data_IF_083113950637
#
_entry.id   IF_083113950637
#
_cell.length_a   1.000
_cell.length_b   1.000
_cell.length_c   1.000
_cell.angle_alpha   90.00
_cell.angle_beta   90.00
_cell.angle_gamma   90.00
#
_symmetry.space_group_name_H-M   'P 1'
#
loop_
_entity.id
_entity.type
_entity.pdbx_description
1 polymer ?
2 non-polymer ?
3 water ?
#
# COMPACT_ATOMS: atom_id res chain seq x y z
N UNK A 1 -43.85 15.76 -18.13
CA UNK A 1 -42.68 16.53 -17.74
C UNK A 1 -43.06 18.02 -17.69
N UNK A 2 -42.88 18.73 -16.56
CA UNK A 2 -43.25 20.15 -16.54
C UNK A 2 -42.20 21.07 -17.15
N UNK A 3 -40.99 20.55 -17.50
CA UNK A 3 -39.88 21.39 -18.03
C UNK A 3 -40.25 22.16 -19.28
N UNK A 4 -40.06 23.49 -19.26
CA UNK A 4 -40.41 24.38 -20.37
C UNK A 4 -39.22 24.79 -21.24
N UNK A 5 -37.96 24.56 -20.77
CA UNK A 5 -36.82 24.99 -21.57
C UNK A 5 -35.78 23.91 -21.74
N UNK A 6 -35.47 23.60 -23.01
CA UNK A 6 -34.43 22.61 -23.36
C UNK A 6 -33.06 22.99 -22.77
N UNK A 7 -32.71 24.29 -22.74
CA UNK A 7 -31.42 24.73 -22.17
C UNK A 7 -31.30 24.31 -20.68
N UNK A 8 -32.41 24.42 -19.92
CA UNK A 8 -32.49 23.98 -18.51
C UNK A 8 -32.47 22.46 -18.40
N UNK A 9 -33.17 21.73 -19.28
CA UNK A 9 -33.16 20.26 -19.26
C UNK A 9 -31.76 19.70 -19.51
N UNK A 10 -31.05 20.26 -20.51
CA UNK A 10 -29.68 19.81 -20.83
C UNK A 10 -28.69 20.21 -19.72
N UNK A 11 -28.65 21.49 -19.35
CA UNK A 11 -27.72 21.97 -18.34
C UNK A 11 -27.91 21.32 -16.97
N UNK A 12 -29.17 21.11 -16.52
CA UNK A 12 -29.41 20.43 -15.24
C UNK A 12 -29.00 18.97 -15.24
N UNK A 13 -28.96 18.32 -16.41
CA UNK A 13 -28.60 16.89 -16.52
C UNK A 13 -27.16 16.56 -16.07
N UNK A 14 -26.25 17.57 -16.08
CA UNK A 14 -24.86 17.35 -15.65
C UNK A 14 -24.61 17.77 -14.19
N UNK A 15 -25.62 18.40 -13.52
CA UNK A 15 -25.47 18.89 -12.13
C UNK A 15 -25.01 17.83 -11.15
N UNK A 16 -25.55 16.63 -11.24
CA UNK A 16 -25.19 15.53 -10.34
C UNK A 16 -23.71 15.18 -10.46
N UNK A 17 -23.26 15.03 -11.72
CA UNK A 17 -21.86 14.72 -12.03
C UNK A 17 -20.93 15.82 -11.51
N UNK A 18 -21.30 17.08 -11.73
CA UNK A 18 -20.49 18.23 -11.28
C UNK A 18 -20.40 18.27 -9.74
N UNK A 19 -21.53 18.00 -9.05
CA UNK A 19 -21.50 17.96 -7.59
C UNK A 19 -20.59 16.85 -7.09
N UNK A 20 -20.56 15.70 -7.79
CA UNK A 20 -19.65 14.60 -7.39
C UNK A 20 -18.20 15.04 -7.52
N UNK A 21 -17.87 15.72 -8.65
CA UNK A 21 -16.50 16.24 -8.89
C UNK A 21 -16.13 17.17 -7.73
N UNK A 22 -17.04 18.11 -7.41
CA UNK A 22 -16.78 19.04 -6.33
C UNK A 22 -16.59 18.35 -4.99
N UNK A 23 -17.42 17.32 -4.69
CA UNK A 23 -17.31 16.61 -3.41
C UNK A 23 -15.97 15.90 -3.28
N UNK A 24 -15.47 15.31 -4.37
CA UNK A 24 -14.16 14.65 -4.37
C UNK A 24 -13.03 15.68 -4.16
N UNK A 25 -13.15 16.86 -4.77
CA UNK A 25 -12.18 17.95 -4.58
C UNK A 25 -12.17 18.47 -3.12
N UNK A 26 -13.36 18.52 -2.47
CA UNK A 26 -13.47 18.93 -1.04
C UNK A 26 -12.78 17.87 -0.15
N UNK A 27 -12.99 16.57 -0.48
CA UNK A 27 -12.37 15.47 0.27
C UNK A 27 -10.85 15.51 0.11
N UNK A 28 -10.36 15.85 -1.10
CA UNK A 28 -8.91 15.97 -1.35
C UNK A 28 -8.30 17.11 -0.52
N UNK A 29 -9.00 18.26 -0.45
CA UNK A 29 -8.51 19.41 0.33
C UNK A 29 -8.47 19.08 1.83
N UNK A 30 -9.50 18.37 2.32
CA UNK A 30 -9.58 17.96 3.73
C UNK A 30 -8.46 16.95 4.06
N UNK A 31 -8.19 16.00 3.14
CA UNK A 31 -7.11 15.02 3.33
C UNK A 31 -5.73 15.73 3.33
N UNK A 32 -5.56 16.75 2.49
CA UNK A 32 -4.30 17.51 2.44
C UNK A 32 -4.10 18.26 3.76
N UNK A 33 -5.18 18.86 4.30
CA UNK A 33 -5.08 19.58 5.57
C UNK A 33 -4.64 18.67 6.74
N UNK A 34 -5.08 17.37 6.76
CA UNK A 34 -4.72 16.39 7.79
C UNK A 34 -3.20 16.15 7.90
N UNK A 35 -2.43 16.45 6.82
CA UNK A 35 -0.97 16.28 6.77
C UNK A 35 -0.22 17.04 7.88
N UNK A 36 -0.65 18.28 8.18
CA UNK A 36 0.00 19.13 9.18
C UNK A 36 0.07 18.47 10.57
N UNK A 37 -1.10 18.10 11.12
CA UNK A 37 -1.15 17.47 12.44
C UNK A 37 -0.43 16.13 12.46
N UNK A 38 -0.47 15.40 11.34
CA UNK A 38 0.23 14.11 11.22
C UNK A 38 1.75 14.31 11.26
N UNK A 39 2.23 15.35 10.55
CA UNK A 39 3.65 15.70 10.51
C UNK A 39 4.16 16.20 11.87
N UNK A 40 3.33 16.96 12.64
CA UNK A 40 3.73 17.36 14.00
C UNK A 40 3.85 16.12 14.89
N UNK A 41 2.96 15.13 14.70
CA UNK A 41 2.98 13.88 15.48
C UNK A 41 4.21 13.05 15.13
N UNK A 42 4.52 12.89 13.83
CA UNK A 42 5.70 12.15 13.37
C UNK A 42 6.98 12.80 13.91
N UNK A 43 7.09 14.13 13.83
CA UNK A 43 8.28 14.82 14.31
C UNK A 43 8.46 14.60 15.81
N UNK A 44 7.35 14.69 16.58
CA UNK A 44 7.39 14.49 18.03
C UNK A 44 7.88 13.08 18.40
N UNK A 45 7.32 12.03 17.77
CA UNK A 45 7.72 10.65 18.10
C UNK A 45 9.10 10.27 17.58
N UNK A 46 9.44 10.70 16.36
CA UNK A 46 10.70 10.37 15.69
C UNK A 46 11.89 11.15 16.22
N UNK A 47 11.69 12.46 16.50
CA UNK A 47 12.77 13.36 16.85
C UNK A 47 12.69 13.97 18.25
N UNK A 48 11.60 14.68 18.56
CA UNK A 48 11.47 15.38 19.85
C UNK A 48 11.69 14.50 21.06
N UNK A 49 10.89 13.41 21.17
CA UNK A 49 10.92 12.46 22.29
C UNK A 49 12.36 11.95 22.53
N UNK A 50 13.08 11.37 21.53
CA UNK A 50 14.46 10.92 21.83
C UNK A 50 15.46 12.03 22.12
N UNK A 51 15.30 13.23 21.52
CA UNK A 51 16.21 14.35 21.79
C UNK A 51 16.11 14.82 23.23
N UNK A 52 14.87 14.94 23.75
CA UNK A 52 14.63 15.34 25.14
C UNK A 52 15.16 14.28 26.09
N UNK A 53 14.98 12.98 25.74
CA UNK A 53 15.50 11.87 26.57
C UNK A 53 17.02 11.94 26.62
N UNK A 54 17.67 12.20 25.48
CA UNK A 54 19.14 12.33 25.45
C UNK A 54 19.63 13.54 26.25
N UNK A 55 18.94 14.70 26.15
CA UNK A 55 19.29 15.91 26.89
C UNK A 55 19.13 15.66 28.41
N UNK A 56 18.06 14.93 28.82
CA UNK A 56 17.83 14.60 30.22
C UNK A 56 18.93 13.68 30.74
N UNK A 57 19.34 12.70 29.92
CA UNK A 57 20.45 11.79 30.28
C UNK A 57 21.76 12.56 30.42
N UNK A 58 22.04 13.48 29.47
CA UNK A 58 23.25 14.32 29.52
C UNK A 58 23.29 15.15 30.82
N UNK A 59 22.13 15.69 31.24
CA UNK A 59 22.02 16.45 32.48
C UNK A 59 22.32 15.59 33.70
N UNK A 60 21.75 14.37 33.76
CA UNK A 60 21.97 13.43 34.87
C UNK A 60 23.45 13.08 34.99
N UNK A 61 24.14 12.88 33.85
CA UNK A 61 25.57 12.56 33.84
C UNK A 61 26.38 13.77 34.33
N UNK A 62 26.07 14.98 33.83
CA UNK A 62 26.77 16.21 34.23
C UNK A 62 26.61 16.49 35.73
N UNK A 63 25.46 16.11 36.30
CA UNK A 63 25.11 16.28 37.71
C UNK A 63 25.82 15.28 38.62
N UNK A 64 26.45 14.26 38.03
CA UNK A 64 27.18 13.28 38.83
C UNK A 64 26.81 11.82 38.72
N UNK A 65 25.77 11.47 37.95
CA UNK A 65 25.43 10.05 37.79
C UNK A 65 26.15 9.53 36.56
N UNK A 66 27.40 9.11 36.74
CA UNK A 66 28.25 8.64 35.66
C UNK A 66 27.85 7.27 35.10
N UNK A 67 26.91 6.59 35.78
CA UNK A 67 26.43 5.27 35.37
C UNK A 67 25.14 5.32 34.56
N UNK A 68 24.55 6.53 34.36
CA UNK A 68 23.29 6.67 33.61
C UNK A 68 23.39 6.04 32.25
N UNK A 69 22.35 5.24 31.91
CA UNK A 69 22.26 4.54 30.64
C UNK A 69 21.92 5.54 29.55
N UNK A 70 22.76 5.61 28.49
CA UNK A 70 22.49 6.52 27.37
C UNK A 70 21.52 5.80 26.43
N UNK A 71 20.29 6.31 26.27
CA UNK A 71 19.33 5.61 25.41
C UNK A 71 19.61 5.80 23.92
N UNK A 72 18.97 4.96 23.09
CA UNK A 72 18.98 5.04 21.62
C UNK A 72 20.31 4.84 20.92
N UNK A 73 21.28 4.17 21.56
CA UNK A 73 22.60 3.96 20.93
C UNK A 73 22.52 3.04 19.70
N UNK A 74 21.53 2.14 19.66
CA UNK A 74 21.36 1.17 18.57
C UNK A 74 20.57 1.68 17.37
N UNK A 75 20.02 2.90 17.48
CA UNK A 75 19.24 3.54 16.44
C UNK A 75 20.08 3.75 15.18
N UNK A 76 19.50 3.46 14.00
CA UNK A 76 20.23 3.53 12.73
C UNK A 76 20.38 4.92 12.09
N UNK A 77 19.68 5.94 12.59
CA UNK A 77 19.77 7.29 12.02
C UNK A 77 20.70 8.22 12.80
N UNK A 78 20.64 9.55 12.52
CA UNK A 78 21.49 10.56 13.17
C UNK A 78 21.27 10.68 14.69
N UNK A 79 20.09 10.23 15.19
CA UNK A 79 19.81 10.22 16.63
C UNK A 79 20.69 9.16 17.29
N UNK A 80 20.93 8.05 16.59
CA UNK A 80 21.80 6.98 17.07
C UNK A 80 23.24 7.44 17.13
N UNK A 81 23.66 8.22 16.12
CA UNK A 81 25.00 8.78 16.04
C UNK A 81 25.18 9.74 17.22
N UNK A 82 24.18 10.60 17.49
CA UNK A 82 24.21 11.53 18.61
C UNK A 82 24.28 10.79 19.95
N UNK A 83 23.46 9.74 20.12
CA UNK A 83 23.43 8.92 21.33
C UNK A 83 24.78 8.27 21.59
N UNK A 84 25.42 7.74 20.54
CA UNK A 84 26.75 7.13 20.67
C UNK A 84 27.80 8.16 21.09
N UNK A 85 27.69 9.42 20.58
CA UNK A 85 28.59 10.52 20.94
C UNK A 85 28.46 10.90 22.42
N UNK A 86 27.21 10.89 22.94
CA UNK A 86 26.93 11.18 24.36
C UNK A 86 27.47 10.04 25.23
N UNK A 87 27.38 8.78 24.76
CA UNK A 87 27.95 7.63 25.47
C UNK A 87 29.49 7.76 25.57
N UNK A 88 30.19 8.13 24.47
CA UNK A 88 31.64 8.31 24.52
C UNK A 88 32.02 9.43 25.49
N UNK A 89 31.17 10.48 25.55
CA UNK A 89 31.35 11.63 26.43
C UNK A 89 31.20 11.22 27.91
N UNK A 90 30.22 10.33 28.22
CA UNK A 90 29.99 9.76 29.55
C UNK A 90 31.21 8.96 29.94
N UNK A 91 31.74 8.10 29.05
CA UNK A 91 32.94 7.29 29.35
C UNK A 91 34.16 8.14 29.67
N UNK A 92 34.34 9.22 28.92
CA UNK A 92 35.46 10.15 29.08
C UNK A 92 35.34 10.92 30.40
N UNK A 93 34.14 11.43 30.73
CA UNK A 93 33.91 12.13 32.00
C UNK A 93 34.05 11.20 33.21
N UNK A 94 33.56 9.93 33.10
CA UNK A 94 33.67 8.92 34.15
C UNK A 94 35.14 8.73 34.51
N UNK A 95 36.00 8.54 33.47
CA UNK A 95 37.43 8.31 33.67
C UNK A 95 38.04 9.55 34.32
N UNK A 96 37.66 10.75 33.87
CA UNK A 96 38.18 12.00 34.41
C UNK A 96 37.88 12.16 35.90
N UNK A 97 36.64 11.85 36.30
CA UNK A 97 36.21 11.97 37.69
C UNK A 97 36.91 10.95 38.58
N UNK A 98 37.01 9.71 38.11
CA UNK A 98 37.66 8.62 38.84
C UNK A 98 39.15 8.89 38.98
N UNK A 99 39.80 9.47 37.94
CA UNK A 99 41.23 9.83 37.96
C UNK A 99 41.47 10.88 39.01
N UNK A 100 40.58 11.89 39.12
CA UNK A 100 40.73 12.96 40.11
C UNK A 100 40.59 12.43 41.53
N UNK A 101 39.54 11.61 41.75
CA UNK A 101 39.22 10.96 43.01
C UNK A 101 40.44 10.20 43.50
N UNK A 102 41.07 9.44 42.60
CA UNK A 102 42.25 8.65 42.92
C UNK A 102 43.50 9.48 43.21
N UNK A 103 43.72 10.57 42.47
CA UNK A 103 44.87 11.44 42.61
C UNK A 103 44.86 12.21 43.93
N UNK A 104 43.66 12.56 44.43
CA UNK A 104 43.47 13.31 45.67
C UNK A 104 43.51 12.45 46.96
N UNK A 105 43.58 11.10 46.82
CA UNK A 105 43.60 10.17 47.95
C UNK A 105 44.91 10.21 48.75
N UNK B 3 28.34 -6.96 31.97
CA UNK B 3 28.31 -8.42 32.00
C UNK B 3 28.31 -8.90 33.45
N UNK B 4 27.29 -9.69 33.86
CA UNK B 4 27.15 -10.17 35.24
C UNK B 4 27.17 -11.70 35.39
N UNK B 5 26.63 -12.45 34.41
CA UNK B 5 26.67 -13.92 34.47
C UNK B 5 26.79 -14.55 33.08
N UNK B 6 27.66 -15.56 32.95
CA UNK B 6 27.96 -16.19 31.66
C UNK B 6 26.74 -16.76 30.91
N UNK B 7 25.80 -17.38 31.64
CA UNK B 7 24.58 -17.92 31.06
C UNK B 7 23.78 -16.82 30.34
N UNK B 8 23.69 -15.62 30.95
CA UNK B 8 23.02 -14.47 30.37
C UNK B 8 23.81 -13.89 29.19
N UNK B 9 25.15 -13.80 29.30
CA UNK B 9 25.99 -13.29 28.20
C UNK B 9 25.87 -14.17 26.95
N UNK B 10 25.92 -15.50 27.12
CA UNK B 10 25.82 -16.44 26.00
C UNK B 10 24.40 -16.45 25.41
N UNK B 11 23.39 -16.68 26.26
CA UNK B 11 21.99 -16.74 25.79
C UNK B 11 21.51 -15.46 25.14
N UNK B 12 21.89 -14.29 25.71
CA UNK B 12 21.53 -13.00 25.11
C UNK B 12 22.20 -12.71 23.78
N UNK B 13 23.33 -13.35 23.47
CA UNK B 13 24.07 -13.13 22.23
C UNK B 13 23.32 -13.59 20.97
N UNK B 14 22.33 -14.49 21.12
CA UNK B 14 21.55 -14.98 19.96
C UNK B 14 20.23 -14.22 19.75
N UNK B 15 19.84 -13.35 20.73
CA UNK B 15 18.57 -12.59 20.67
C UNK B 15 18.39 -11.76 19.39
N UNK B 16 19.46 -11.09 18.95
CA UNK B 16 19.42 -10.26 17.75
C UNK B 16 19.11 -11.07 16.51
N UNK B 17 19.82 -12.21 16.37
CA UNK B 17 19.64 -13.15 15.27
C UNK B 17 18.22 -13.70 15.25
N UNK B 18 17.69 -14.09 16.44
CA UNK B 18 16.32 -14.63 16.54
C UNK B 18 15.30 -13.55 16.14
N UNK B 19 15.51 -12.28 16.57
CA UNK B 19 14.59 -11.20 16.17
C UNK B 19 14.62 -11.02 14.63
N UNK B 20 15.80 -11.13 14.00
CA UNK B 20 15.92 -10.99 12.54
C UNK B 20 15.16 -12.11 11.81
N UNK B 21 15.26 -13.33 12.35
CA UNK B 21 14.52 -14.47 11.81
C UNK B 21 13.01 -14.18 11.95
N UNK B 22 12.57 -13.74 13.14
CA UNK B 22 11.16 -13.44 13.39
C UNK B 22 10.61 -12.37 12.46
N UNK B 23 11.40 -11.32 12.19
CA UNK B 23 10.95 -10.25 11.29
C UNK B 23 10.63 -10.78 9.91
N UNK B 24 11.50 -11.67 9.38
CA UNK B 24 11.33 -12.29 8.07
C UNK B 24 10.11 -13.21 8.05
N UNK B 25 9.87 -13.93 9.16
CA UNK B 25 8.70 -14.81 9.25
C UNK B 25 7.39 -14.00 9.27
N UNK B 26 7.40 -12.84 9.95
CA UNK B 26 6.23 -11.94 10.01
C UNK B 26 5.93 -11.38 8.61
N UNK B 27 7.01 -10.97 7.87
CA UNK B 27 6.88 -10.47 6.52
C UNK B 27 6.32 -11.53 5.59
N UNK B 28 6.78 -12.79 5.73
CA UNK B 28 6.30 -13.90 4.91
C UNK B 28 4.81 -14.17 5.17
N UNK B 29 4.39 -14.15 6.44
CA UNK B 29 2.98 -14.39 6.81
C UNK B 29 2.08 -13.27 6.27
N UNK B 30 2.54 -12.00 6.35
CA UNK B 30 1.81 -10.85 5.81
C UNK B 30 1.71 -10.92 4.28
N UNK B 31 2.78 -11.35 3.60
CA UNK B 31 2.74 -11.50 2.14
C UNK B 31 1.78 -12.65 1.76
N UNK B 32 1.71 -13.74 2.57
CA UNK B 32 0.78 -14.85 2.30
C UNK B 32 -0.65 -14.35 2.46
N UNK B 33 -0.94 -13.55 3.50
CA UNK B 33 -2.28 -13.01 3.69
C UNK B 33 -2.73 -12.15 2.50
N UNK B 34 -1.79 -11.39 1.93
CA UNK B 34 -2.02 -10.52 0.77
C UNK B 34 -2.50 -11.28 -0.48
N UNK B 35 -2.26 -12.60 -0.58
CA UNK B 35 -2.68 -13.46 -1.71
C UNK B 35 -4.19 -13.41 -1.86
N UNK B 36 -4.90 -13.43 -0.71
CA UNK B 36 -6.39 -13.42 -0.71
C UNK B 36 -6.93 -12.23 -1.53
N UNK B 37 -6.55 -11.03 -1.10
CA UNK B 37 -6.90 -9.76 -1.70
C UNK B 37 -6.46 -9.67 -3.17
N UNK B 38 -5.24 -10.14 -3.49
CA UNK B 38 -4.74 -10.12 -4.85
C UNK B 38 -5.47 -11.07 -5.77
N UNK B 39 -5.89 -12.24 -5.27
CA UNK B 39 -6.66 -13.22 -6.03
C UNK B 39 -8.09 -12.68 -6.30
N UNK B 40 -8.66 -11.89 -5.35
CA UNK B 40 -9.99 -11.29 -5.59
C UNK B 40 -9.86 -10.26 -6.74
N UNK B 41 -8.75 -9.48 -6.76
CA UNK B 41 -8.53 -8.52 -7.82
C UNK B 41 -8.30 -9.18 -9.17
N UNK B 42 -7.48 -10.27 -9.21
CA UNK B 42 -7.20 -11.03 -10.44
C UNK B 42 -8.50 -11.63 -10.99
N UNK B 43 -9.35 -12.20 -10.11
CA UNK B 43 -10.62 -12.79 -10.56
C UNK B 43 -11.54 -11.73 -11.13
N UNK B 44 -11.61 -10.56 -10.48
CA UNK B 44 -12.45 -9.48 -11.00
C UNK B 44 -12.02 -9.05 -12.41
N UNK B 45 -10.71 -8.80 -12.63
CA UNK B 45 -10.24 -8.36 -13.95
C UNK B 45 -10.25 -9.44 -15.03
N UNK B 46 -9.90 -10.68 -14.66
CA UNK B 46 -9.80 -11.81 -15.61
C UNK B 46 -11.15 -12.40 -15.96
N UNK B 47 -12.06 -12.50 -14.97
CA UNK B 47 -13.35 -13.19 -15.18
C UNK B 47 -14.57 -12.31 -15.01
N UNK B 48 -14.75 -11.70 -13.82
CA UNK B 48 -15.96 -10.92 -13.55
C UNK B 48 -16.26 -9.85 -14.57
N UNK B 49 -15.29 -8.93 -14.80
CA UNK B 49 -15.50 -7.83 -15.72
C UNK B 49 -15.87 -8.31 -17.13
N UNK B 50 -15.16 -9.25 -17.81
CA UNK B 50 -15.63 -9.67 -19.14
C UNK B 50 -16.98 -10.37 -19.14
N UNK B 51 -17.30 -11.12 -18.08
CA UNK B 51 -18.61 -11.83 -18.00
C UNK B 51 -19.75 -10.83 -17.92
N UNK B 52 -19.59 -9.79 -17.10
CA UNK B 52 -20.60 -8.73 -16.94
C UNK B 52 -20.73 -7.92 -18.24
N UNK B 53 -19.60 -7.67 -18.93
CA UNK B 53 -19.62 -6.98 -20.23
C UNK B 53 -20.38 -7.79 -21.27
N UNK B 54 -20.14 -9.13 -21.28
CA UNK B 54 -20.87 -10.00 -22.21
C UNK B 54 -22.37 -10.05 -21.89
N UNK B 55 -22.74 -10.11 -20.61
CA UNK B 55 -24.15 -10.13 -20.16
C UNK B 55 -24.83 -8.83 -20.57
N UNK B 56 -24.14 -7.67 -20.40
CA UNK B 56 -24.70 -6.37 -20.80
C UNK B 56 -24.93 -6.32 -22.29
N UNK B 57 -23.97 -6.84 -23.08
CA UNK B 57 -24.08 -6.87 -24.54
C UNK B 57 -25.22 -7.77 -24.97
N UNK B 58 -25.35 -8.96 -24.34
CA UNK B 58 -26.43 -9.88 -24.63
C UNK B 58 -27.80 -9.22 -24.37
N UNK B 59 -27.92 -8.46 -23.28
CA UNK B 59 -29.15 -7.72 -22.96
C UNK B 59 -29.49 -6.71 -24.06
N UNK B 60 -28.50 -5.92 -24.49
CA UNK B 60 -28.69 -4.91 -25.54
C UNK B 60 -29.16 -5.54 -26.86
N UNK B 61 -28.58 -6.71 -27.21
CA UNK B 61 -28.96 -7.45 -28.41
C UNK B 61 -30.40 -7.98 -28.28
N UNK B 62 -30.74 -8.59 -27.13
CA UNK B 62 -32.09 -9.14 -26.89
C UNK B 62 -33.15 -8.03 -26.95
N UNK B 63 -32.78 -6.81 -26.54
CA UNK B 63 -33.65 -5.62 -26.55
C UNK B 63 -33.83 -5.00 -27.95
N UNK B 64 -33.08 -5.50 -28.93
CA UNK B 64 -33.25 -5.05 -30.30
C UNK B 64 -32.08 -4.41 -31.01
N UNK B 65 -30.92 -4.22 -30.32
CA UNK B 65 -29.77 -3.66 -31.03
C UNK B 65 -28.97 -4.80 -31.59
N UNK B 66 -29.36 -5.27 -32.79
CA UNK B 66 -28.75 -6.41 -33.48
C UNK B 66 -27.37 -6.10 -34.03
N UNK B 67 -26.95 -4.83 -33.98
CA UNK B 67 -25.66 -4.39 -34.48
C UNK B 67 -24.59 -4.26 -33.39
N UNK B 68 -24.97 -4.46 -32.10
CA UNK B 68 -24.03 -4.34 -30.97
C UNK B 68 -22.83 -5.24 -31.16
N UNK B 69 -21.64 -4.70 -30.88
CA UNK B 69 -20.40 -5.46 -31.03
C UNK B 69 -20.21 -6.36 -29.81
N UNK B 70 -20.03 -7.66 -30.05
CA UNK B 70 -19.83 -8.63 -28.96
C UNK B 70 -18.33 -8.55 -28.59
N UNK B 71 -17.99 -8.13 -27.36
CA UNK B 71 -16.57 -8.03 -26.98
C UNK B 71 -15.94 -9.40 -26.69
N UNK B 72 -14.59 -9.43 -26.63
CA UNK B 72 -13.77 -10.57 -26.23
C UNK B 72 -13.83 -11.80 -27.10
N UNK B 73 -14.20 -11.69 -28.38
CA UNK B 73 -14.28 -12.86 -29.27
C UNK B 73 -12.90 -13.46 -29.56
N UNK B 74 -11.83 -12.63 -29.49
CA UNK B 74 -10.46 -13.07 -29.81
C UNK B 74 -9.67 -13.64 -28.63
N UNK B 75 -10.28 -13.63 -27.45
CA UNK B 75 -9.69 -14.15 -26.24
C UNK B 75 -9.41 -15.65 -26.38
N UNK B 76 -8.25 -16.10 -25.88
CA UNK B 76 -7.79 -17.48 -26.00
C UNK B 76 -8.38 -18.50 -25.02
N UNK B 77 -9.08 -18.05 -23.98
CA UNK B 77 -9.66 -18.98 -22.99
C UNK B 77 -11.17 -19.24 -23.22
N UNK B 78 -11.84 -19.85 -22.23
CA UNK B 78 -13.26 -20.21 -22.30
C UNK B 78 -14.18 -18.99 -22.40
N UNK B 79 -13.69 -17.79 -21.97
CA UNK B 79 -14.46 -16.53 -22.11
C UNK B 79 -14.56 -16.19 -23.60
N UNK B 80 -13.49 -16.48 -24.36
CA UNK B 80 -13.49 -16.24 -25.80
C UNK B 80 -14.46 -17.16 -26.51
N UNK B 81 -14.50 -18.41 -26.05
CA UNK B 81 -15.43 -19.41 -26.60
C UNK B 81 -16.88 -18.94 -26.33
N UNK B 82 -17.14 -18.47 -25.11
CA UNK B 82 -18.47 -17.94 -24.73
C UNK B 82 -18.84 -16.72 -25.57
N UNK B 83 -17.88 -15.79 -25.75
CA UNK B 83 -18.09 -14.60 -26.57
C UNK B 83 -18.47 -14.96 -28.01
N UNK B 84 -17.79 -15.97 -28.60
CA UNK B 84 -18.09 -16.43 -29.95
C UNK B 84 -19.51 -17.04 -30.04
N UNK B 85 -19.93 -17.76 -28.98
CA UNK B 85 -21.27 -18.34 -28.92
C UNK B 85 -22.37 -17.26 -28.87
N UNK B 86 -22.11 -16.15 -28.15
CA UNK B 86 -23.04 -15.01 -28.05
C UNK B 86 -23.13 -14.28 -29.43
N UNK B 87 -21.99 -14.16 -30.14
CA UNK B 87 -21.96 -13.58 -31.48
C UNK B 87 -22.82 -14.43 -32.43
N UNK B 88 -22.80 -15.80 -32.28
CA UNK B 88 -23.65 -16.68 -33.07
C UNK B 88 -25.14 -16.41 -32.82
N UNK B 89 -25.52 -16.12 -31.56
CA UNK B 89 -26.91 -15.77 -31.22
C UNK B 89 -27.29 -14.45 -31.88
N UNK B 90 -26.35 -13.46 -31.85
CA UNK B 90 -26.59 -12.15 -32.48
C UNK B 90 -26.84 -12.34 -34.00
N UNK B 91 -26.00 -13.17 -34.67
CA UNK B 91 -26.16 -13.50 -36.10
C UNK B 91 -27.50 -14.19 -36.36
N UNK B 92 -27.92 -15.12 -35.48
CA UNK B 92 -29.19 -15.81 -35.62
C UNK B 92 -30.35 -14.81 -35.53
N UNK B 93 -30.27 -13.84 -34.62
CA UNK B 93 -31.33 -12.82 -34.48
C UNK B 93 -31.40 -11.91 -35.70
N UNK B 94 -30.22 -11.52 -36.23
CA UNK B 94 -30.14 -10.68 -37.42
C UNK B 94 -30.76 -11.39 -38.64
N UNK B 95 -30.46 -12.69 -38.82
CA UNK B 95 -31.03 -13.50 -39.91
C UNK B 95 -32.56 -13.58 -39.75
N UNK B 96 -33.04 -13.78 -38.51
CA UNK B 96 -34.48 -13.87 -38.25
C UNK B 96 -35.20 -12.56 -38.55
N UNK B 97 -34.56 -11.41 -38.26
CA UNK B 97 -35.15 -10.09 -38.51
C UNK B 97 -35.19 -9.80 -40.02
N UNK B 98 -34.13 -10.17 -40.74
CA UNK B 98 -34.07 -10.00 -42.20
C UNK B 98 -35.12 -10.86 -42.88
N UNK B 99 -35.36 -12.09 -42.37
CA UNK B 99 -36.40 -12.99 -42.91
C UNK B 99 -37.80 -12.44 -42.64
N UNK B 100 -38.03 -11.87 -41.44
CA UNK B 100 -39.32 -11.25 -41.11
C UNK B 100 -39.57 -10.02 -42.00
N UNK B 101 -38.56 -9.17 -42.18
CA UNK B 101 -38.71 -7.97 -43.02
C UNK B 101 -39.13 -8.36 -44.46
N UNK B 102 -38.55 -9.46 -44.99
CA UNK B 102 -38.90 -9.99 -46.31
C UNK B 102 -40.36 -10.45 -46.34
N UNK B 103 -40.81 -11.20 -45.30
CA UNK B 103 -42.18 -11.70 -45.20
C UNK B 103 -43.24 -10.58 -45.14
N UNK B 104 -42.88 -9.43 -44.55
CA UNK B 104 -43.75 -8.26 -44.37
C UNK B 104 -43.85 -7.34 -45.59
N UNK B 105 -43.01 -7.58 -46.62
CA UNK B 105 -42.99 -6.76 -47.84
C UNK B 105 -44.22 -6.97 -48.71
N UNK C 4 -20.78 18.21 -36.76
CA UNK C 4 -21.32 16.85 -36.77
C UNK C 4 -22.82 16.90 -36.42
N UNK C 5 -23.33 15.96 -35.63
CA UNK C 5 -24.75 15.93 -35.27
C UNK C 5 -24.98 16.68 -33.96
N UNK C 6 -26.26 16.90 -33.58
CA UNK C 6 -26.57 17.64 -32.33
C UNK C 6 -25.91 17.03 -31.10
N UNK C 7 -25.96 15.69 -30.95
CA UNK C 7 -25.39 15.00 -29.80
C UNK C 7 -23.87 15.28 -29.70
N UNK C 8 -23.17 15.28 -30.86
CA UNK C 8 -21.74 15.60 -30.90
C UNK C 8 -21.49 17.08 -30.62
N UNK C 9 -22.31 17.98 -31.18
CA UNK C 9 -22.17 19.43 -30.95
C UNK C 9 -22.32 19.77 -29.47
N UNK C 10 -23.34 19.22 -28.80
CA UNK C 10 -23.59 19.47 -27.39
C UNK C 10 -22.53 18.83 -26.50
N UNK C 11 -22.30 17.52 -26.67
CA UNK C 11 -21.34 16.81 -25.82
C UNK C 11 -19.91 17.33 -25.95
N UNK C 12 -19.46 17.62 -27.17
CA UNK C 12 -18.11 18.16 -27.38
C UNK C 12 -17.93 19.58 -26.85
N UNK C 13 -19.03 20.34 -26.67
CA UNK C 13 -18.95 21.72 -26.17
C UNK C 13 -18.42 21.83 -24.75
N UNK C 14 -18.46 20.73 -23.96
CA UNK C 14 -17.94 20.72 -22.58
C UNK C 14 -16.52 20.17 -22.49
N UNK C 15 -15.98 19.59 -23.60
CA UNK C 15 -14.59 19.02 -23.62
C UNK C 15 -13.50 20.04 -23.23
N UNK C 16 -13.60 21.27 -23.76
CA UNK C 16 -12.69 22.37 -23.44
C UNK C 16 -12.68 22.68 -21.97
N UNK C 17 -13.89 22.80 -21.36
CA UNK C 17 -14.07 23.08 -19.92
C UNK C 17 -13.49 21.96 -19.09
N UNK C 18 -13.72 20.68 -19.48
CA UNK C 18 -13.17 19.53 -18.76
C UNK C 18 -11.63 19.55 -18.82
N UNK C 19 -11.03 19.89 -19.98
CA UNK C 19 -9.56 20.02 -20.07
C UNK C 19 -9.07 21.13 -19.13
N UNK C 20 -9.82 22.23 -19.00
CA UNK C 20 -9.42 23.37 -18.13
C UNK C 20 -9.45 22.95 -16.66
N UNK C 21 -10.47 22.15 -16.30
CA UNK C 21 -10.58 21.59 -14.94
C UNK C 21 -9.37 20.70 -14.72
N UNK C 22 -9.06 19.80 -15.69
CA UNK C 22 -7.92 18.86 -15.56
C UNK C 22 -6.61 19.60 -15.43
N UNK C 23 -6.41 20.71 -16.16
CA UNK C 23 -5.16 21.50 -16.07
C UNK C 23 -4.91 22.02 -14.67
N UNK C 24 -5.98 22.49 -14.00
CA UNK C 24 -5.90 23.00 -12.63
C UNK C 24 -5.61 21.86 -11.65
N UNK C 25 -6.21 20.68 -11.90
CA UNK C 25 -5.97 19.50 -11.06
C UNK C 25 -4.53 19.00 -11.23
N UNK C 26 -3.95 19.10 -12.45
CA UNK C 26 -2.56 18.71 -12.74
C UNK C 26 -1.59 19.65 -11.99
N UNK C 27 -1.87 20.96 -12.01
CA UNK C 27 -1.06 21.93 -11.29
C UNK C 27 -1.09 21.65 -9.79
N UNK C 28 -2.29 21.32 -9.25
CA UNK C 28 -2.46 21.01 -7.81
C UNK C 28 -1.70 19.73 -7.43
N UNK C 29 -1.77 18.68 -8.28
CA UNK C 29 -1.08 17.42 -8.02
C UNK C 29 0.44 17.59 -8.04
N UNK C 30 0.95 18.39 -9.00
CA UNK C 30 2.38 18.67 -9.11
C UNK C 30 2.86 19.45 -7.89
N UNK C 31 2.06 20.44 -7.43
CA UNK C 31 2.42 21.22 -6.24
C UNK C 31 2.44 20.32 -4.99
N UNK C 32 1.49 19.37 -4.89
CA UNK C 32 1.42 18.44 -3.75
C UNK C 32 2.65 17.54 -3.74
N UNK C 33 3.06 17.06 -4.92
CA UNK C 33 4.24 16.19 -5.02
C UNK C 33 5.51 16.84 -4.51
N UNK C 34 5.72 18.14 -4.84
CA UNK C 34 6.86 18.97 -4.46
C UNK C 34 7.09 19.02 -2.95
N UNK C 35 6.01 18.84 -2.16
CA UNK C 35 6.06 18.93 -0.69
C UNK C 35 7.15 18.01 -0.11
N UNK C 36 7.24 16.76 -0.62
CA UNK C 36 8.22 15.76 -0.12
C UNK C 36 9.66 16.24 -0.20
N UNK C 37 10.13 16.61 -1.38
CA UNK C 37 11.51 17.11 -1.54
C UNK C 37 11.76 18.39 -0.75
N UNK C 38 10.75 19.28 -0.66
CA UNK C 38 10.90 20.51 0.14
C UNK C 38 10.99 20.22 1.64
N UNK C 39 10.24 19.20 2.10
CA UNK C 39 10.25 18.77 3.50
C UNK C 39 11.57 18.06 3.83
N UNK C 40 12.16 17.33 2.85
CA UNK C 40 13.47 16.68 3.07
C UNK C 40 14.54 17.77 3.25
N UNK C 41 14.47 18.84 2.45
CA UNK C 41 15.39 19.98 2.55
C UNK C 41 15.24 20.74 3.87
N UNK C 42 13.99 21.02 4.30
CA UNK C 42 13.70 21.71 5.56
C UNK C 42 14.22 20.88 6.74
N UNK C 43 13.98 19.55 6.72
CA UNK C 43 14.42 18.68 7.81
C UNK C 43 15.94 18.68 7.89
N UNK C 44 16.63 18.62 6.72
CA UNK C 44 18.09 18.63 6.70
C UNK C 44 18.66 19.92 7.36
N UNK C 45 18.15 21.09 6.97
CA UNK C 45 18.66 22.36 7.51
C UNK C 45 18.24 22.66 8.94
N UNK C 46 17.00 22.32 9.31
CA UNK C 46 16.45 22.58 10.64
C UNK C 46 16.91 21.57 11.70
N UNK C 47 17.02 20.28 11.33
CA UNK C 47 17.31 19.21 12.28
C UNK C 47 18.61 18.46 12.02
N UNK C 48 18.78 17.86 10.84
CA UNK C 48 19.94 17.02 10.54
C UNK C 48 21.27 17.67 10.78
N UNK C 49 21.56 18.78 10.08
CA UNK C 49 22.83 19.49 10.21
C UNK C 49 23.13 19.91 11.66
N UNK C 50 22.20 20.52 12.46
CA UNK C 50 22.52 20.82 13.87
C UNK C 50 22.79 19.58 14.71
N UNK C 51 22.05 18.47 14.48
CA UNK C 51 22.24 17.23 15.25
C UNK C 51 23.63 16.63 14.96
N UNK C 52 24.02 16.64 13.66
CA UNK C 52 25.32 16.11 13.26
C UNK C 52 26.45 16.97 13.80
N UNK C 53 26.27 18.31 13.76
CA UNK C 53 27.20 19.28 14.33
C UNK C 53 27.37 19.04 15.84
N UNK C 54 26.24 18.85 16.56
CA UNK C 54 26.29 18.58 18.00
C UNK C 54 26.99 17.27 18.33
N UNK C 55 26.73 16.19 17.54
CA UNK C 55 27.39 14.89 17.76
C UNK C 55 28.89 15.00 17.51
N UNK C 56 29.30 15.74 16.47
CA UNK C 56 30.71 15.96 16.16
C UNK C 56 31.37 16.75 17.28
N UNK C 57 30.69 17.77 17.83
CA UNK C 57 31.20 18.57 18.95
C UNK C 57 31.34 17.70 20.20
N UNK C 58 30.34 16.84 20.50
CA UNK C 58 30.40 15.92 21.63
C UNK C 58 31.62 14.99 21.51
N UNK C 59 31.90 14.48 20.29
CA UNK C 59 33.07 13.62 20.04
C UNK C 59 34.38 14.38 20.29
N UNK C 60 34.49 15.63 19.80
CA UNK C 60 35.69 16.46 20.02
C UNK C 60 35.94 16.71 21.49
N UNK C 61 34.87 16.96 22.26
CA UNK C 61 34.98 17.18 23.71
C UNK C 61 35.41 15.89 24.41
N UNK C 62 34.78 14.73 24.06
CA UNK C 62 35.14 13.43 24.66
C UNK C 62 36.61 13.07 24.39
N UNK C 63 37.14 13.48 23.22
CA UNK C 63 38.52 13.25 22.78
C UNK C 63 39.53 14.17 23.50
N UNK C 64 39.06 15.18 24.24
CA UNK C 64 39.91 16.09 25.00
C UNK C 64 39.93 17.57 24.64
N UNK C 65 39.12 18.01 23.63
CA UNK C 65 39.05 19.43 23.21
C UNK C 65 37.95 20.17 23.94
N UNK C 66 38.33 20.95 24.96
CA UNK C 66 37.42 21.67 25.85
C UNK C 66 37.41 23.17 25.69
N UNK C 67 38.14 23.72 24.70
CA UNK C 67 38.28 25.18 24.56
C UNK C 67 37.04 25.93 24.09
N UNK C 68 36.19 25.30 23.29
CA UNK C 68 35.04 25.99 22.73
C UNK C 68 33.74 25.73 23.45
N UNK C 69 32.94 26.80 23.67
CA UNK C 69 31.63 26.65 24.27
C UNK C 69 30.77 25.95 23.22
N UNK C 70 29.87 25.05 23.64
CA UNK C 70 29.01 24.31 22.71
C UNK C 70 28.19 25.29 21.83
N UNK C 71 28.20 25.18 20.48
CA UNK C 71 27.42 26.13 19.66
C UNK C 71 25.92 25.99 19.87
N UNK C 72 25.17 27.04 19.47
CA UNK C 72 23.71 27.11 19.46
C UNK C 72 22.96 26.83 20.76
N UNK C 73 23.54 27.27 21.89
CA UNK C 73 22.93 27.19 23.22
C UNK C 73 21.72 28.14 23.36
N UNK C 74 21.68 29.20 22.54
CA UNK C 74 20.63 30.23 22.57
C UNK C 74 19.38 29.89 21.76
N UNK C 75 19.40 28.77 20.99
CA UNK C 75 18.28 28.30 20.18
C UNK C 75 17.07 28.02 21.07
N UNK C 76 15.88 28.53 20.68
CA UNK C 76 14.69 28.40 21.51
C UNK C 76 13.95 27.07 21.50
N UNK C 77 14.34 26.14 20.61
CA UNK C 77 13.66 24.85 20.55
C UNK C 77 14.44 23.72 21.28
N UNK C 78 14.03 22.45 21.09
CA UNK C 78 14.63 21.30 21.75
C UNK C 78 16.10 21.07 21.41
N UNK C 79 16.58 21.60 20.26
CA UNK C 79 17.98 21.51 19.82
C UNK C 79 18.84 22.37 20.76
N UNK C 80 18.27 23.51 21.19
CA UNK C 80 18.89 24.44 22.14
C UNK C 80 18.99 23.81 23.51
N UNK C 81 17.90 23.12 23.95
CA UNK C 81 17.87 22.38 25.22
C UNK C 81 18.97 21.31 25.20
N UNK C 82 19.09 20.58 24.07
CA UNK C 82 20.12 19.54 23.91
C UNK C 82 21.53 20.16 23.97
N UNK C 83 21.73 21.25 23.22
CA UNK C 83 23.03 21.95 23.19
C UNK C 83 23.44 22.46 24.60
N UNK C 84 22.48 22.95 25.44
CA UNK C 84 22.75 23.36 26.83
C UNK C 84 23.16 22.16 27.68
N UNK C 85 22.54 20.98 27.45
CA UNK C 85 22.86 19.75 28.19
C UNK C 85 24.30 19.26 27.89
N UNK C 86 24.71 19.35 26.62
CA UNK C 86 26.07 18.99 26.17
C UNK C 86 27.06 19.99 26.77
N UNK C 87 26.65 21.27 26.89
CA UNK C 87 27.48 22.33 27.50
C UNK C 87 27.73 22.00 28.98
N UNK C 88 26.71 21.44 29.66
CA UNK C 88 26.87 21.03 31.06
C UNK C 88 27.94 19.95 31.17
N UNK C 89 27.95 18.99 30.23
CA UNK C 89 28.96 17.92 30.23
C UNK C 89 30.35 18.51 29.96
N UNK C 90 30.44 19.45 29.00
CA UNK C 90 31.71 20.09 28.66
C UNK C 90 32.28 20.81 29.87
N UNK C 91 31.44 21.58 30.57
CA UNK C 91 31.88 22.31 31.76
C UNK C 91 32.32 21.37 32.88
N UNK C 92 31.64 20.23 33.06
CA UNK C 92 32.00 19.23 34.08
C UNK C 92 33.38 18.62 33.77
N UNK C 93 33.61 18.32 32.48
CA UNK C 93 34.86 17.74 32.02
C UNK C 93 36.01 18.74 32.15
N UNK C 94 35.75 20.02 31.83
CA UNK C 94 36.74 21.11 31.92
C UNK C 94 37.21 21.28 33.37
N UNK C 95 36.26 21.29 34.34
CA UNK C 95 36.58 21.42 35.76
C UNK C 95 37.46 20.24 36.20
N UNK C 96 37.06 19.01 35.80
CA UNK C 96 37.80 17.82 36.15
C UNK C 96 39.24 17.85 35.60
N UNK C 97 39.41 18.28 34.34
CA UNK C 97 40.72 18.35 33.67
C UNK C 97 41.62 19.41 34.33
N UNK C 98 41.03 20.57 34.67
CA UNK C 98 41.78 21.64 35.33
C UNK C 98 42.26 21.20 36.71
N UNK C 99 41.41 20.45 37.44
CA UNK C 99 41.80 19.93 38.77
C UNK C 99 42.92 18.88 38.66
N UNK C 100 42.84 18.02 37.62
CA UNK C 100 43.89 17.00 37.37
C UNK C 100 45.21 17.68 37.01
N UNK C 101 45.17 18.76 36.20
CA UNK C 101 46.39 19.51 35.84
C UNK C 101 47.03 20.13 37.10
N UNK C 102 46.19 20.64 38.05
CA UNK C 102 46.69 21.19 39.32
C UNK C 102 47.35 20.12 40.20
N UNK C 103 47.01 18.84 40.00
CA UNK C 103 47.57 17.73 40.76
C UNK C 103 48.92 17.22 40.20
N UNK C 104 49.27 17.59 38.96
CA UNK C 104 50.51 17.12 38.33
C UNK C 104 51.75 17.74 38.91
N UNK C 105 52.75 16.86 39.12
CA UNK C 105 54.10 17.16 39.55
C UNK C 105 54.27 17.86 40.88
N UNK D 4 35.58 -32.53 25.05
CA UNK D 4 35.74 -32.09 23.67
C UNK D 4 36.22 -30.62 23.59
N UNK D 5 35.32 -29.69 23.19
CA UNK D 5 35.61 -28.28 23.02
C UNK D 5 34.33 -27.53 23.39
N UNK D 6 34.42 -26.59 24.36
CA UNK D 6 33.26 -25.84 24.88
C UNK D 6 32.49 -25.10 23.77
N UNK D 7 33.19 -24.48 22.82
CA UNK D 7 32.56 -23.75 21.71
C UNK D 7 31.64 -24.67 20.91
N UNK D 8 32.11 -25.93 20.65
CA UNK D 8 31.32 -26.94 19.95
C UNK D 8 30.15 -27.42 20.81
N UNK D 9 30.36 -27.67 22.11
CA UNK D 9 29.31 -28.13 23.00
C UNK D 9 28.17 -27.13 23.09
N UNK D 10 28.49 -25.83 23.25
CA UNK D 10 27.48 -24.78 23.34
C UNK D 10 26.78 -24.55 22.00
N UNK D 11 27.57 -24.30 20.94
CA UNK D 11 27.00 -23.99 19.62
C UNK D 11 26.16 -25.12 19.03
N UNK D 12 26.62 -26.37 19.19
CA UNK D 12 25.88 -27.52 18.67
C UNK D 12 24.58 -27.79 19.42
N UNK D 13 24.46 -27.30 20.69
CA UNK D 13 23.28 -27.52 21.51
C UNK D 13 22.00 -26.93 20.89
N UNK D 14 22.13 -25.92 20.03
CA UNK D 14 20.96 -25.27 19.38
C UNK D 14 20.64 -25.81 17.98
N UNK D 15 21.53 -26.66 17.39
CA UNK D 15 21.35 -27.21 16.03
C UNK D 15 19.99 -27.90 15.81
N UNK D 16 19.56 -28.71 16.79
CA UNK D 16 18.29 -29.42 16.74
C UNK D 16 17.12 -28.47 16.65
N UNK D 17 17.10 -27.43 17.52
CA UNK D 17 16.07 -26.40 17.54
C UNK D 17 16.01 -25.65 16.18
N UNK D 18 17.17 -25.28 15.64
CA UNK D 18 17.26 -24.60 14.35
C UNK D 18 16.69 -25.48 13.22
N UNK D 19 17.01 -26.79 13.24
CA UNK D 19 16.45 -27.71 12.24
C UNK D 19 14.94 -27.81 12.38
N UNK D 20 14.39 -27.78 13.60
CA UNK D 20 12.94 -27.84 13.82
C UNK D 20 12.27 -26.59 13.28
N UNK D 21 12.90 -25.40 13.45
CA UNK D 21 12.41 -24.13 12.88
C UNK D 21 12.40 -24.29 11.36
N UNK D 22 13.51 -24.77 10.77
CA UNK D 22 13.61 -24.96 9.31
C UNK D 22 12.56 -25.93 8.76
N UNK D 23 12.26 -27.02 9.51
CA UNK D 23 11.24 -28.00 9.13
C UNK D 23 9.87 -27.36 9.05
N UNK D 24 9.54 -26.48 10.00
CA UNK D 24 8.25 -25.73 9.98
C UNK D 24 8.19 -24.78 8.76
N UNK D 25 9.32 -24.15 8.42
CA UNK D 25 9.38 -23.27 7.24
C UNK D 25 9.19 -24.05 5.96
N UNK D 26 9.76 -25.30 5.89
CA UNK D 26 9.61 -26.20 4.72
C UNK D 26 8.14 -26.64 4.60
N UNK D 27 7.50 -26.98 5.73
CA UNK D 27 6.08 -27.37 5.75
C UNK D 27 5.20 -26.22 5.28
N UNK D 28 5.52 -24.99 5.71
CA UNK D 28 4.76 -23.79 5.31
C UNK D 28 4.90 -23.55 3.79
N UNK D 29 6.12 -23.69 3.24
CA UNK D 29 6.37 -23.51 1.80
C UNK D 29 5.65 -24.58 0.98
N UNK D 30 5.65 -25.85 1.46
CA UNK D 30 4.96 -26.94 0.77
C UNK D 30 3.45 -26.71 0.77
N UNK D 31 2.90 -26.23 1.90
CA UNK D 31 1.46 -25.95 1.98
C UNK D 31 1.10 -24.78 1.05
N UNK D 32 1.97 -23.78 0.96
CA UNK D 32 1.73 -22.63 0.06
C UNK D 32 1.75 -23.08 -1.40
N UNK D 33 2.70 -23.96 -1.76
CA UNK D 33 2.76 -24.48 -3.13
C UNK D 33 1.50 -25.27 -3.51
N UNK D 34 0.90 -25.99 -2.56
CA UNK D 34 -0.29 -26.80 -2.80
C UNK D 34 -1.50 -25.96 -3.25
N UNK D 35 -1.50 -24.65 -2.93
CA UNK D 35 -2.57 -23.72 -3.27
C UNK D 35 -2.84 -23.70 -4.76
N UNK D 36 -1.79 -23.75 -5.60
CA UNK D 36 -1.93 -23.69 -7.08
C UNK D 36 -2.86 -24.76 -7.63
N UNK D 37 -2.53 -26.05 -7.38
CA UNK D 37 -3.36 -27.15 -7.88
C UNK D 37 -4.78 -27.13 -7.30
N UNK D 38 -4.92 -26.74 -6.03
CA UNK D 38 -6.23 -26.64 -5.40
C UNK D 38 -7.07 -25.54 -6.02
N UNK D 39 -6.43 -24.40 -6.36
CA UNK D 39 -7.09 -23.25 -7.01
C UNK D 39 -7.45 -23.60 -8.44
N UNK D 40 -6.64 -24.43 -9.14
CA UNK D 40 -7.00 -24.87 -10.50
C UNK D 40 -8.26 -25.72 -10.45
N UNK D 41 -8.36 -26.63 -9.45
CA UNK D 41 -9.53 -27.48 -9.26
C UNK D 41 -10.79 -26.65 -8.93
N UNK D 42 -10.66 -25.72 -7.99
CA UNK D 42 -11.76 -24.82 -7.57
C UNK D 42 -12.25 -24.00 -8.78
N UNK D 43 -11.32 -23.42 -9.55
CA UNK D 43 -11.69 -22.60 -10.70
C UNK D 43 -12.44 -23.44 -11.73
N UNK D 44 -11.95 -24.66 -12.00
CA UNK D 44 -12.63 -25.55 -12.94
C UNK D 44 -14.10 -25.83 -12.53
N UNK D 45 -14.33 -26.22 -11.27
CA UNK D 45 -15.69 -26.55 -10.83
C UNK D 45 -16.61 -25.34 -10.65
N UNK D 46 -16.07 -24.22 -10.16
CA UNK D 46 -16.85 -22.99 -9.86
C UNK D 46 -17.12 -22.15 -11.09
N UNK D 47 -16.14 -22.08 -12.02
CA UNK D 47 -16.23 -21.18 -13.16
C UNK D 47 -16.23 -21.86 -14.51
N UNK D 48 -15.16 -22.64 -14.79
CA UNK D 48 -15.02 -23.25 -16.12
C UNK D 48 -16.20 -24.08 -16.54
N UNK D 49 -16.56 -25.07 -15.71
CA UNK D 49 -17.67 -25.96 -16.04
C UNK D 49 -18.98 -25.22 -16.38
N UNK D 50 -19.50 -24.27 -15.54
CA UNK D 50 -20.73 -23.57 -15.96
C UNK D 50 -20.56 -22.68 -17.20
N UNK D 51 -19.37 -22.07 -17.41
CA UNK D 51 -19.13 -21.24 -18.60
C UNK D 51 -19.18 -22.05 -19.88
N UNK D 52 -18.58 -23.24 -19.86
CA UNK D 52 -18.59 -24.15 -21.03
C UNK D 52 -20.03 -24.66 -21.27
N UNK D 53 -20.77 -24.97 -20.20
CA UNK D 53 -22.18 -25.39 -20.32
C UNK D 53 -23.01 -24.28 -20.96
N UNK D 54 -22.78 -23.00 -20.56
CA UNK D 54 -23.51 -21.88 -21.14
C UNK D 54 -23.16 -21.66 -22.61
N UNK D 55 -21.85 -21.78 -22.97
CA UNK D 55 -21.38 -21.63 -24.37
C UNK D 55 -22.00 -22.73 -25.24
N UNK D 56 -22.06 -23.97 -24.71
CA UNK D 56 -22.63 -25.11 -25.44
C UNK D 56 -24.11 -24.91 -25.67
N UNK D 57 -24.82 -24.38 -24.65
CA UNK D 57 -26.26 -24.08 -24.76
C UNK D 57 -26.48 -23.00 -25.79
N UNK D 58 -25.68 -21.90 -25.75
CA UNK D 58 -25.77 -20.82 -26.72
C UNK D 58 -25.59 -21.34 -28.16
N UNK D 59 -24.65 -22.27 -28.36
CA UNK D 59 -24.44 -22.91 -29.67
C UNK D 59 -25.66 -23.71 -30.13
N UNK D 60 -26.25 -24.51 -29.23
CA UNK D 60 -27.45 -25.31 -29.55
C UNK D 60 -28.62 -24.42 -29.97
N UNK D 61 -28.79 -23.29 -29.27
CA UNK D 61 -29.85 -22.31 -29.59
C UNK D 61 -29.57 -21.64 -30.94
N UNK D 62 -28.33 -21.20 -31.18
CA UNK D 62 -27.91 -20.54 -32.45
C UNK D 62 -28.09 -21.49 -33.64
N UNK D 63 -27.89 -22.81 -33.42
CA UNK D 63 -28.06 -23.86 -34.41
C UNK D 63 -29.53 -24.16 -34.73
N UNK D 64 -30.45 -23.60 -33.96
CA UNK D 64 -31.89 -23.74 -34.22
C UNK D 64 -32.76 -24.38 -33.16
N UNK D 65 -32.18 -24.87 -32.05
CA UNK D 65 -33.01 -25.47 -30.99
C UNK D 65 -33.37 -24.36 -30.01
N UNK D 66 -34.48 -23.66 -30.31
CA UNK D 66 -34.97 -22.53 -29.49
C UNK D 66 -35.57 -22.95 -28.14
N UNK D 67 -35.72 -24.26 -27.93
CA UNK D 67 -36.27 -24.81 -26.69
C UNK D 67 -35.22 -25.25 -25.68
N UNK D 68 -33.93 -25.19 -26.03
CA UNK D 68 -32.87 -25.62 -25.12
C UNK D 68 -32.92 -24.87 -23.77
N UNK D 69 -32.77 -25.59 -22.64
CA UNK D 69 -32.78 -25.00 -21.30
C UNK D 69 -31.48 -24.26 -21.06
N UNK D 70 -31.55 -22.97 -20.72
CA UNK D 70 -30.33 -22.23 -20.39
C UNK D 70 -30.06 -22.58 -18.93
N UNK D 71 -28.93 -23.24 -18.66
CA UNK D 71 -28.65 -23.67 -17.28
C UNK D 71 -28.22 -22.51 -16.40
N UNK D 72 -28.25 -22.75 -15.08
CA UNK D 72 -27.71 -21.86 -14.05
C UNK D 72 -28.38 -20.49 -13.94
N UNK D 73 -29.66 -20.34 -14.39
CA UNK D 73 -30.33 -19.04 -14.28
C UNK D 73 -30.58 -18.66 -12.83
N UNK D 74 -30.72 -19.67 -11.93
CA UNK D 74 -30.99 -19.44 -10.50
C UNK D 74 -29.73 -19.22 -9.65
N UNK D 75 -28.53 -19.30 -10.26
CA UNK D 75 -27.27 -19.07 -9.57
C UNK D 75 -27.19 -17.64 -9.08
N UNK D 76 -26.71 -17.44 -7.84
CA UNK D 76 -26.76 -16.11 -7.22
C UNK D 76 -25.63 -15.15 -7.61
N UNK D 77 -24.58 -15.64 -8.27
CA UNK D 77 -23.43 -14.78 -8.65
C UNK D 77 -23.46 -14.32 -10.11
N UNK D 78 -22.33 -13.78 -10.61
CA UNK D 78 -22.24 -13.26 -11.98
C UNK D 78 -22.50 -14.31 -13.09
N UNK D 79 -22.30 -15.61 -12.78
CA UNK D 79 -22.61 -16.69 -13.72
C UNK D 79 -24.14 -16.73 -13.93
N UNK D 80 -24.89 -16.47 -12.86
CA UNK D 80 -26.34 -16.42 -12.93
C UNK D 80 -26.82 -15.24 -13.74
N UNK D 81 -26.13 -14.07 -13.59
CA UNK D 81 -26.43 -12.87 -14.36
C UNK D 81 -26.23 -13.17 -15.85
N UNK D 82 -25.12 -13.82 -16.19
CA UNK D 82 -24.80 -14.16 -17.56
C UNK D 82 -25.84 -15.12 -18.13
N UNK D 83 -26.21 -16.16 -17.34
CA UNK D 83 -27.20 -17.17 -17.73
C UNK D 83 -28.55 -16.51 -18.02
N UNK D 84 -28.95 -15.56 -17.17
CA UNK D 84 -30.22 -14.85 -17.39
C UNK D 84 -30.19 -14.03 -18.68
N UNK D 85 -29.02 -13.41 -19.00
CA UNK D 85 -28.85 -12.66 -20.26
C UNK D 85 -28.97 -13.54 -21.49
N UNK D 86 -28.37 -14.76 -21.44
CA UNK D 86 -28.48 -15.73 -22.53
C UNK D 86 -29.94 -16.21 -22.70
N UNK D 87 -30.66 -16.41 -21.57
CA UNK D 87 -32.09 -16.77 -21.58
C UNK D 87 -32.87 -15.66 -22.29
N UNK D 88 -32.52 -14.37 -22.07
CA UNK D 88 -33.20 -13.27 -22.78
C UNK D 88 -32.99 -13.38 -24.28
N UNK D 89 -31.77 -13.76 -24.73
CA UNK D 89 -31.51 -13.93 -26.17
C UNK D 89 -32.32 -15.08 -26.74
N UNK D 90 -32.40 -16.20 -25.99
CA UNK D 90 -33.19 -17.36 -26.43
C UNK D 90 -34.67 -16.97 -26.61
N UNK D 91 -35.23 -16.25 -25.61
CA UNK D 91 -36.64 -15.79 -25.67
C UNK D 91 -36.87 -14.83 -26.83
N UNK D 92 -35.87 -13.96 -27.13
CA UNK D 92 -35.94 -13.02 -28.28
C UNK D 92 -35.95 -13.79 -29.61
N UNK D 93 -35.17 -14.89 -29.69
CA UNK D 93 -35.13 -15.69 -30.91
C UNK D 93 -36.45 -16.43 -31.12
N UNK D 94 -37.04 -16.93 -30.02
CA UNK D 94 -38.32 -17.64 -30.03
C UNK D 94 -39.47 -16.70 -30.53
N UNK D 95 -39.50 -15.44 -30.02
CA UNK D 95 -40.47 -14.44 -30.48
C UNK D 95 -40.25 -14.15 -31.98
N UNK D 96 -39.00 -13.97 -32.42
CA UNK D 96 -38.68 -13.71 -33.84
C UNK D 96 -39.15 -14.87 -34.76
N UNK D 97 -39.03 -16.13 -34.30
CA UNK D 97 -39.46 -17.32 -35.06
C UNK D 97 -40.97 -17.38 -35.15
N UNK D 98 -41.66 -17.07 -34.04
CA UNK D 98 -43.11 -17.07 -33.99
C UNK D 98 -43.66 -15.97 -34.91
N UNK D 99 -42.99 -14.81 -34.94
CA UNK D 99 -43.33 -13.65 -35.76
C UNK D 99 -43.18 -13.99 -37.24
N UNK D 100 -42.10 -14.69 -37.58
CA UNK D 100 -41.86 -15.09 -38.98
C UNK D 100 -42.93 -16.08 -39.42
N UNK D 101 -43.21 -17.10 -38.61
CA UNK D 101 -44.18 -18.15 -38.91
C UNK D 101 -45.58 -17.56 -39.14
N UNK D 102 -45.98 -16.63 -38.26
CA UNK D 102 -47.26 -15.93 -38.36
C UNK D 102 -47.32 -15.09 -39.63
N UNK D 103 -46.23 -14.33 -39.94
CA UNK D 103 -46.16 -13.45 -41.11
C UNK D 103 -46.26 -14.21 -42.43
N UNK D 104 -45.77 -15.47 -42.43
CA UNK D 104 -45.78 -16.37 -43.60
C UNK D 104 -47.09 -17.15 -43.79
N UNK D 105 -48.02 -17.06 -42.81
CA UNK D 105 -49.32 -17.72 -42.83
C UNK D 105 -50.36 -16.81 -43.46
#
# INVERSE_FOLDING_TARGET
>A
NPAENIASEISKSVEGAIQQVKNLLTLAADRAEQIVNDLASTTTSTITRPIIELSNTADKIAEGNLEAEVPHQNRADEIGILAKSIERLRRSLKVAMESLEEALK
>B
NPAENIASEISKSVEGAIQQVKNLLTLAADRAEQIVNDLASTTTSTITRPIIELSNTADKIAEGNLEAEVPHQNRADEIGILAKSIERLRRSLKVAMESLEEALK
>C
NPAENIASEISKSVEGAIQQVKNLLTLAADRAEQIVNDLASTTTSTITRPIIELSNTADKIAEGNLEAEVPHQNRADEIGILAKSIERLRRSLKVAMESLEEALK
>D
NPAENIASEISKSVEGAIQQVKNLLTLAADRAEQIVNDLASTTTSTITRPIIELSNTADKIAEGNLEAEVPHQNRADEIGILAKSIERLRRSLKVAMESLEEALK
#
